data_IF_711310417972
#
_entry.id   IF_711310417972
#
_cell.length_a   1.000
_cell.length_b   1.000
_cell.length_c   1.000
_cell.angle_alpha   90.00
_cell.angle_beta   90.00
_cell.angle_gamma   90.00
#
_symmetry.space_group_name_H-M   'P 1'
#
loop_
_entity.id
_entity.type
_entity.pdbx_description
1 polymer ?
#
# COMPACT_ATOMS: atom_id res chain seq x y z
N UNK A 1 -11.92 -4.77 -6.03
CA UNK A 1 -10.46 -3.66 -5.86
C UNK A 1 -10.62 -2.81 -6.53
N UNK A 2 -9.32 -1.65 -6.04
CA UNK A 2 -9.16 -0.48 -6.70
C UNK A 2 -8.49 -0.46 -8.10
N UNK A 3 -8.42 0.56 -8.60
CA UNK A 3 -7.54 0.42 -10.56
C UNK A 3 -7.46 1.85 -10.53
N UNK A 4 -5.72 1.70 -11.31
CA UNK A 4 -5.21 2.37 -11.77
C UNK A 4 -4.77 2.63 -13.19
N UNK A 5 -5.26 3.12 -13.90
CA UNK A 5 -5.10 2.71 -15.70
C UNK A 5 -4.51 1.53 -15.96
N UNK A 6 -5.64 0.56 -15.66
CA UNK A 6 -5.29 -1.19 -15.70
C UNK A 6 -4.73 -1.67 -14.40
N UNK A 7 -4.07 -1.18 -13.25
CA UNK A 7 -3.59 -1.75 -12.42
C UNK A 7 -4.42 -1.63 -10.65
N UNK A 8 -4.46 -2.66 -10.72
CA UNK A 8 -5.61 -3.45 -9.48
C UNK A 8 -4.57 -3.58 -8.25
N UNK A 9 -5.49 -2.99 -6.88
CA UNK A 9 -4.47 -3.06 -5.98
C UNK A 9 -5.83 -4.09 -4.96
N UNK A 10 -5.40 -5.60 -4.81
CA UNK A 10 -6.18 -6.19 -3.95
C UNK A 10 -6.70 -5.74 -2.83
N UNK A 11 -7.61 -5.96 -2.02
CA UNK A 11 -7.87 -5.30 -0.57
C UNK A 11 -7.03 -5.27 0.42
N UNK A 12 -6.11 -6.03 0.78
CA UNK A 12 -4.89 -6.31 1.09
C UNK A 12 -3.92 -5.43 0.91
N UNK A 13 -3.46 -5.05 0.14
CA UNK A 13 -2.40 -4.24 -0.88
C UNK A 13 -3.32 -3.21 -0.26
N UNK A 14 -4.06 -2.68 -0.64
CA UNK A 14 -5.15 -1.23 -0.64
C UNK A 14 -5.06 -0.99 1.50
N UNK A 15 -5.43 -2.39 2.07
CA UNK A 15 -5.68 -1.50 3.13
C UNK A 15 -4.14 -1.63 3.74
N UNK A 16 -2.94 -1.82 3.56
CA UNK A 16 -1.57 -2.05 3.53
C UNK A 16 -1.16 -0.38 3.63
N UNK A 17 -1.05 -0.36 2.31
CA UNK A 17 -1.07 1.05 1.97
C UNK A 17 -1.80 2.72 2.77
N UNK A 18 -2.58 2.35 2.80
CA UNK A 18 -3.77 3.23 3.75
C UNK A 18 -3.14 2.80 5.02
N UNK A 19 -2.77 2.26 5.95
CA UNK A 19 -2.06 2.27 6.94
C UNK A 19 -0.86 2.62 6.96
N UNK A 20 0.05 2.56 5.71
CA UNK A 20 1.60 3.28 5.96
C UNK A 20 0.98 4.85 5.54
N UNK A 21 0.41 5.09 4.65
CA UNK A 21 -0.18 6.60 4.74
C UNK A 21 -0.70 7.48 5.60
N UNK A 22 -1.67 6.28 6.74
CA UNK A 22 -1.84 7.21 7.82
C UNK A 22 -0.31 7.14 8.89
N UNK A 23 0.73 6.86 8.83
CA UNK A 23 2.04 6.96 9.70
C UNK A 23 2.66 5.63 10.22
N UNK A 24 1.87 4.34 9.80
CA UNK A 24 1.74 2.95 10.75
C UNK A 24 3.12 2.63 10.62
N UNK A 25 3.98 1.90 11.04
CA UNK A 25 5.31 1.53 10.47
C UNK A 25 4.73 -0.41 10.29
N UNK A 26 5.55 -0.33 9.48
CA UNK A 26 5.52 -2.02 9.14
C UNK A 26 5.28 -3.19 10.13
N UNK A 27 5.88 -3.17 10.84
CA UNK A 27 5.51 -3.51 12.34
C UNK A 27 4.27 -3.48 12.41
N UNK A 28 3.72 -1.79 12.67
CA UNK A 28 2.47 -1.72 13.29
C UNK A 28 1.52 -2.62 12.53
N UNK A 29 1.63 -2.37 10.91
CA UNK A 29 0.77 -2.66 10.09
C UNK A 29 0.93 -3.92 10.02
N UNK A 30 1.65 -4.93 10.18
CA UNK A 30 1.66 -6.50 10.75
C UNK A 30 1.10 -6.69 11.73
N UNK A 31 1.26 -5.94 12.95
CA UNK A 31 0.30 -6.38 13.91
C UNK A 31 -1.35 -6.28 13.75
N UNK A 32 -1.63 -5.18 13.30
CA UNK A 32 -2.99 -4.55 12.91
C UNK A 32 -3.70 -6.19 11.83
N UNK A 33 -3.08 -6.16 10.89
CA UNK A 33 -3.42 -7.24 10.15
C UNK A 33 -3.02 -8.52 10.41
N UNK A 34 -1.92 -9.06 11.62
CA UNK A 34 -1.94 -10.18 11.77
C UNK A 34 -1.26 -10.59 10.68
N UNK A 35 -0.70 -10.06 10.26
CA UNK A 35 0.72 -10.87 8.85
C UNK A 35 1.94 -10.64 9.84
N UNK A 36 3.32 -11.10 8.88
CA UNK A 36 4.14 -10.91 9.53
C UNK A 36 4.62 -9.63 9.01
N UNK A 37 6.15 -9.29 9.61
CA UNK A 37 6.54 -7.86 8.57
C UNK A 37 6.84 -8.20 7.45
N UNK A 38 7.41 -9.58 6.94
CA UNK A 38 8.24 -9.76 5.78
C UNK A 38 6.95 -9.58 5.07
N UNK A 39 5.66 -10.08 5.02
CA UNK A 39 4.45 -10.04 4.53
C UNK A 39 3.98 -8.77 3.77
N UNK A 40 4.24 -7.63 4.96
CA UNK A 40 3.94 -6.47 5.03
C UNK A 40 4.93 -5.89 4.36
N UNK A 41 6.18 -5.84 3.52
CA UNK A 41 7.04 -5.94 3.35
C UNK A 41 7.12 -5.96 1.76
N UNK A 42 6.30 -7.31 1.24
CA UNK A 42 5.99 -8.00 0.26
C UNK A 42 4.95 -7.67 -0.37
N UNK A 43 4.30 -6.88 0.30
CA UNK A 43 2.75 -6.55 -0.06
C UNK A 43 2.96 -4.75 -0.63
N UNK A 44 4.03 -4.26 0.05
CA UNK A 44 4.60 -2.78 -0.26
C UNK A 44 5.35 -3.29 -1.48
N UNK A 45 6.60 -3.50 -1.52
CA UNK A 45 6.86 -3.47 -3.25
C UNK A 45 6.62 -4.69 -4.29
N UNK A 46 5.33 -5.39 -3.49
CA UNK A 46 4.25 -5.25 -5.22
C UNK A 46 3.68 -4.02 -5.12
N UNK A 47 3.13 -3.42 -4.66
CA UNK A 47 2.31 -2.56 -4.79
C UNK A 47 3.16 -1.44 -5.67
N UNK A 48 4.47 -1.02 -5.44
CA UNK A 48 5.51 -0.01 -5.78
C UNK A 48 5.47 -0.69 -7.16
N UNK A 49 5.67 -2.12 -7.33
CA UNK A 49 6.14 -2.58 -8.97
C UNK A 49 4.87 -2.11 -9.75
N UNK A 50 3.27 -2.21 -9.35
CA UNK A 50 2.34 -1.93 -9.96
C UNK A 50 1.97 -0.64 -10.29
N UNK A 51 2.30 0.35 -8.97
CA UNK A 51 2.46 1.69 -9.81
C UNK A 51 3.77 2.18 -10.37
N UNK A 52 4.91 1.35 -10.67
CA UNK A 52 6.27 2.38 -11.59
C UNK A 52 6.77 2.96 -10.52
N UNK A 53 6.51 2.88 -9.13
CA UNK A 53 7.50 3.93 -8.13
C UNK A 53 8.07 3.36 -7.56
N UNK A 54 9.45 4.01 -6.70
CA UNK A 54 10.32 3.06 -6.39
C UNK A 54 10.30 3.49 -4.72
N UNK A 55 9.25 4.29 -3.86
CA UNK A 55 9.55 4.31 -2.62
C UNK A 55 7.95 4.42 -2.19
N UNK A 56 7.67 4.08 -0.71
CA UNK A 56 6.57 4.43 0.26
C UNK A 56 5.92 6.11 -0.46
N UNK A 57 6.65 7.05 -0.15
CA UNK A 57 6.55 8.06 -0.74
C UNK A 57 5.51 8.21 -1.93
N UNK A 58 6.42 8.29 -2.75
CA UNK A 58 5.39 7.85 -4.36
C UNK A 58 4.24 7.59 -4.55
N UNK A 59 4.57 5.86 -3.68
CA UNK A 59 3.18 5.10 -3.97
C UNK A 59 1.91 5.76 -3.18
N UNK A 60 2.12 6.61 -2.05
CA UNK A 60 1.36 7.36 -0.82
C UNK A 60 0.50 8.02 -2.13
N UNK A 61 1.40 9.30 -2.71
CA UNK A 61 1.15 10.42 -3.29
C UNK A 61 0.38 9.69 -4.62
N UNK A 62 0.75 8.78 -5.43
CA UNK A 62 -0.14 8.08 -6.33
C UNK A 62 -1.54 8.00 -6.21
N UNK A 63 -1.40 6.83 -4.77
CA UNK A 63 -2.77 6.22 -4.66
C UNK A 63 -3.54 7.33 -4.06
N UNK A 64 -3.29 8.24 -3.07
CA UNK A 64 -4.27 9.37 -3.14
C UNK A 64 -4.89 10.41 -4.38
N UNK A 65 -3.93 10.53 -5.04
CA UNK A 65 -4.11 11.62 -6.73
C UNK A 65 -5.20 10.64 -7.45
N UNK A 66 -5.53 9.36 -7.18
CA UNK A 66 -6.19 8.25 -7.89
C UNK A 66 -7.70 7.69 -7.12
N UNK A 67 -7.38 8.32 -5.87
CA UNK A 67 -8.56 8.01 -5.33
C UNK A 67 -9.07 6.77 -4.84
N UNK A 68 -7.52 5.60 -4.60
CA UNK A 68 -7.10 4.31 -4.18
C UNK A 68 -7.17 4.79 -2.55
N UNK A 69 -6.95 5.63 -2.00
CA UNK A 69 -6.57 5.72 -0.72
C UNK A 69 -6.96 7.05 -0.09
N UNK A 70 -7.31 7.35 1.36
CA UNK A 70 -7.95 8.37 1.91
C UNK A 70 -6.51 9.03 3.21
N UNK A 71 -7.04 10.17 3.21
CA UNK A 71 -5.86 10.16 4.57
C UNK A 71 -6.98 11.42 5.22
#
# INVERSE_FOLDING_TARGET
MKKINDIYLSLRESRVLQLAALGYTKKEIAEDMNFSIHTVKSHLENIYKKFGVHNKIQAIIMAIKNGLIEI
#
